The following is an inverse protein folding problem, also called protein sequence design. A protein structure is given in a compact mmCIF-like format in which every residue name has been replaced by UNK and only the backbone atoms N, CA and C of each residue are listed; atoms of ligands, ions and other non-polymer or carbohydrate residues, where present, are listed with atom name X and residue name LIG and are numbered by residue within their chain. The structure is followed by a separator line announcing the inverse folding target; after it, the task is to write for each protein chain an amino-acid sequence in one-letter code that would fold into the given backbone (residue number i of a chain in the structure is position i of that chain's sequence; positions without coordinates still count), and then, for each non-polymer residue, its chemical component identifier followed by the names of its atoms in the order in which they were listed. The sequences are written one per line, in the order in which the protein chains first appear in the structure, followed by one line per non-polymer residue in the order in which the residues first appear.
data_IF_299468377637
#
_entry.id   IF_299468377637
#
_cell.length_a   1.000
_cell.length_b   1.000
_cell.length_c   1.000
_cell.angle_alpha   90.00
_cell.angle_beta   90.00
_cell.angle_gamma   90.00
#
_symmetry.space_group_name_H-M   'P 1'
#
loop_
_entity.id
_entity.type
_entity.pdbx_description
1 polymer ?
#
# COMPACT_ATOMS: atom_id res chain seq x y z
N UNK A 1 30.72 35.71 42.25
CA UNK A 1 32.29 35.98 41.76
C UNK A 1 32.34 35.44 40.65
N UNK A 2 32.29 36.45 39.69
CA UNK A 2 33.35 36.75 38.65
C UNK A 2 32.82 35.95 37.27
N UNK A 3 32.60 36.45 36.18
CA UNK A 3 32.89 37.37 35.05
C UNK A 3 34.43 37.14 34.39
N UNK A 4 33.39 37.12 32.66
CA UNK A 4 35.01 37.00 32.04
C UNK A 4 33.70 36.39 30.55
N UNK A 5 33.44 37.73 29.60
CA UNK A 5 33.37 38.24 28.85
C UNK A 5 34.47 37.74 27.77
N UNK A 6 34.60 37.45 26.45
CA UNK A 6 34.07 38.04 25.48
C UNK A 6 35.53 37.88 23.75
N UNK A 7 34.76 38.37 23.04
CA UNK A 7 35.73 38.67 21.45
C UNK A 7 35.28 37.71 20.33
N UNK A 8 34.92 38.43 19.08
CA UNK A 8 34.80 39.56 18.84
C UNK A 8 35.57 39.36 17.73
N UNK A 9 35.19 39.90 16.07
CA UNK A 9 36.34 40.18 15.37
C UNK A 9 35.80 38.93 13.78
N UNK A 10 35.44 39.59 13.17
CA UNK A 10 35.50 40.76 12.28
C UNK A 10 35.75 40.76 10.47
N UNK A 11 34.92 41.52 9.87
CA UNK A 11 34.76 41.37 8.48
C UNK A 11 35.64 41.33 7.61
N UNK A 12 35.33 40.83 6.53
CA UNK A 12 36.39 40.93 5.48
C UNK A 12 35.65 40.86 3.80
N UNK A 13 34.86 42.03 3.72
CA UNK A 13 34.69 42.38 2.37
C UNK A 13 35.97 42.31 1.11
N UNK A 14 35.38 41.89 0.35
CA UNK A 14 37.00 41.85 -0.93
C UNK A 14 36.11 42.83 -1.71
N UNK A 15 35.83 43.63 -2.64
CA UNK A 15 35.18 44.61 -3.60
C UNK A 15 36.49 43.95 -4.76
N UNK A 16 36.43 43.61 -5.70
CA UNK A 16 37.25 44.19 -6.74
C UNK A 16 36.92 43.99 -8.35
N UNK A 17 37.44 45.34 -8.40
CA UNK A 17 36.66 46.12 -9.67
C UNK A 17 36.85 46.03 -11.04
N UNK A 18 35.88 46.44 -11.96
CA UNK A 18 36.10 46.85 -13.18
C UNK A 18 37.37 46.66 -14.17
N UNK A 19 37.49 46.43 -15.07
CA UNK A 19 38.55 46.69 -16.21
C UNK A 19 37.53 46.53 -17.82
N UNK A 20 37.67 47.56 -18.37
CA UNK A 20 36.63 47.92 -19.65
C UNK A 20 38.19 47.99 -20.51
N UNK A 21 38.36 47.56 -21.26
CA UNK A 21 39.18 47.68 -22.47
C UNK A 21 38.42 47.52 -23.48
N UNK A 22 37.61 47.93 -25.22
CA UNK A 22 37.99 48.58 -25.95
C UNK A 22 38.46 48.28 -27.10
N UNK A 23 37.39 48.30 -28.38
CA UNK A 23 37.64 48.74 -29.55
C UNK A 23 38.73 47.49 -30.34
N UNK A 24 37.56 47.09 -31.56
CA UNK A 24 38.39 47.44 -32.54
C UNK A 24 37.02 47.02 -33.53
N UNK A 25 36.94 47.80 -34.37
CA UNK A 25 35.99 47.38 -36.30
C UNK A 25 36.46 47.31 -36.75
N UNK A 26 36.81 46.21 -37.58
CA UNK A 26 37.27 45.88 -39.15
C UNK A 26 35.88 45.14 -40.17
N UNK A 27 35.63 45.79 -41.07
CA UNK A 27 34.86 45.68 -42.11
C UNK A 27 35.22 44.67 -42.72
N UNK A 28 33.90 44.18 -43.41
CA UNK A 28 33.10 42.97 -44.35
C UNK A 28 33.91 42.81 -45.45
N UNK A 29 34.51 41.68 -46.20
CA UNK A 29 33.32 42.17 -47.45
C UNK A 29 32.05 40.26 -47.09
N UNK A 30 30.93 40.85 -48.07
CA UNK A 30 29.88 39.58 -48.26
C UNK A 30 30.35 38.54 -49.59
N UNK A 31 30.35 37.45 -49.09
CA UNK A 31 30.57 36.36 -49.88
C UNK A 31 29.14 35.93 -50.14
N UNK A 32 27.90 35.85 -51.05
CA UNK A 32 27.00 34.95 -51.59
C UNK A 32 27.45 33.94 -51.82
N UNK A 33 27.51 32.54 -51.26
CA UNK A 33 27.15 31.35 -51.92
C UNK A 33 26.12 30.86 -51.62
N UNK A 34 25.45 30.57 -52.82
CA UNK A 34 24.10 30.21 -52.99
C UNK A 34 24.30 28.17 -52.69
N UNK A 35 23.86 27.87 -51.92
CA UNK A 35 23.89 26.55 -51.64
C UNK A 35 22.71 26.03 -51.74
N UNK A 36 22.35 24.25 -52.74
CA UNK A 36 21.72 24.02 -52.69
C UNK A 36 20.43 23.39 -51.90
N UNK A 37 19.18 23.25 -51.41
CA UNK A 37 18.75 22.59 -50.53
C UNK A 37 18.35 21.34 -50.51
N UNK A 38 19.36 21.04 -50.23
CA UNK A 38 19.15 19.14 -49.97
C UNK A 38 18.09 18.98 -48.88
N UNK A 39 17.29 18.15 -49.18
CA UNK A 39 16.09 17.89 -48.66
C UNK A 39 16.40 16.70 -47.93
N UNK A 40 16.90 16.77 -46.70
CA UNK A 40 17.49 15.66 -45.66
C UNK A 40 16.02 15.20 -45.16
N UNK A 41 15.39 13.64 -45.55
CA UNK A 41 14.71 13.15 -44.52
C UNK A 41 15.26 12.41 -43.12
N UNK A 42 14.79 13.07 -42.23
CA UNK A 42 15.03 12.93 -41.01
C UNK A 42 13.92 11.30 -40.64
N UNK A 43 14.71 10.46 -41.49
CA UNK A 43 13.80 8.76 -40.87
C UNK A 43 13.14 9.16 -38.70
N UNK A 44 12.47 9.36 -38.67
CA UNK A 44 12.10 9.12 -37.35
C UNK A 44 12.21 8.12 -37.04
N UNK A 45 13.30 6.68 -36.45
CA UNK A 45 13.18 6.19 -35.89
C UNK A 45 12.94 5.95 -34.53
N UNK A 46 11.47 5.65 -34.36
CA UNK A 46 10.56 5.73 -33.11
C UNK A 46 11.12 4.03 -32.97
N UNK A 47 11.80 4.46 -31.71
CA UNK A 47 12.48 3.43 -30.98
C UNK A 47 11.02 3.00 -29.65
N UNK A 48 10.17 1.49 -30.22
CA UNK A 48 9.59 1.55 -29.44
C UNK A 48 10.40 1.10 -28.27
N UNK A 49 10.34 1.89 -26.82
CA UNK A 49 10.89 1.15 -25.65
C UNK A 49 10.04 0.34 -25.07
N UNK A 50 10.02 -1.12 -25.46
CA UNK A 50 9.46 -2.11 -24.36
C UNK A 50 9.63 -2.04 -23.04
N UNK A 51 8.61 -1.11 -22.35
CA UNK A 51 8.96 -1.21 -21.40
C UNK A 51 8.54 -2.83 -20.82
N UNK A 52 9.10 -3.35 -19.42
CA UNK A 52 8.02 -4.19 -19.13
C UNK A 52 6.98 -4.82 -19.44
N UNK A 53 6.35 -5.45 -20.02
CA UNK A 53 4.76 -5.59 -20.02
C UNK A 53 3.99 -5.82 -18.55
N UNK A 54 3.34 -4.79 -18.86
CA UNK A 54 2.06 -5.45 -17.78
C UNK A 54 1.75 -6.48 -17.60
N UNK A 55 1.58 -7.33 -16.94
CA UNK A 55 1.04 -8.47 -16.68
C UNK A 55 -0.61 -8.90 -17.84
N UNK A 56 -0.11 -9.88 -18.62
CA UNK A 56 -1.64 -10.02 -18.93
C UNK A 56 -3.14 -9.86 -18.27
N UNK A 57 -3.18 -8.99 -18.68
CA UNK A 57 -4.91 -8.98 -18.19
C UNK A 57 -5.97 -9.52 -18.70
N UNK A 58 -5.59 -10.64 -18.14
CA UNK A 58 -6.86 -12.09 -18.66
C UNK A 58 -7.70 -11.97 -17.30
N UNK A 59 -8.72 -10.73 -17.72
CA UNK A 59 -9.58 -10.19 -16.52
C UNK A 59 -10.49 -12.21 -16.08
N UNK A 60 -10.65 -12.75 -17.32
CA UNK A 60 -11.25 -14.52 -16.83
C UNK A 60 -10.26 -14.92 -16.36
N UNK A 61 -9.18 -14.95 -16.51
CA UNK A 61 -8.16 -16.11 -15.68
C UNK A 61 -8.19 -15.24 -14.12
N UNK A 62 -8.64 -13.63 -13.73
CA UNK A 62 -8.18 -13.16 -12.83
C UNK A 62 -9.28 -13.89 -11.92
N UNK A 63 -10.54 -13.73 -12.61
CA UNK A 63 -11.93 -13.85 -11.47
C UNK A 63 -11.60 -15.69 -11.37
N UNK A 64 -11.29 -15.91 -12.21
CA UNK A 64 -10.60 -17.37 -11.83
C UNK A 64 -10.09 -17.45 -10.64
N UNK A 65 -9.04 -17.07 -10.50
CA UNK A 65 -7.84 -17.33 -9.30
C UNK A 65 -8.76 -16.69 -7.93
N UNK A 66 -9.18 -15.59 -7.96
CA UNK A 66 -9.94 -15.37 -7.07
C UNK A 66 -11.18 -16.05 -6.46
N UNK A 67 -12.08 -16.99 -7.32
CA UNK A 67 -12.69 -17.51 -6.95
C UNK A 67 -12.32 -18.92 -6.23
N UNK A 68 -10.95 -19.33 -6.94
CA UNK A 68 -10.44 -20.84 -6.68
C UNK A 68 -9.98 -20.62 -5.28
N UNK A 69 -9.54 -19.13 -4.94
CA UNK A 69 -9.11 -18.82 -3.30
C UNK A 69 -10.07 -18.98 -2.56
N UNK A 70 -11.44 -18.37 -3.05
CA UNK A 70 -12.48 -18.31 -1.68
C UNK A 70 -12.69 -19.65 -1.58
N UNK A 71 -13.33 -20.50 -2.89
CA UNK A 71 -13.47 -22.25 -2.83
C UNK A 71 -12.26 -22.78 -1.31
N UNK A 72 -11.36 -22.52 -1.76
CA UNK A 72 -10.52 -23.24 -1.41
C UNK A 72 -10.50 -22.93 0.57
N UNK A 73 -10.94 -21.61 0.67
CA UNK A 73 -11.04 -20.97 1.73
C UNK A 73 -11.92 -21.73 3.02
N UNK A 74 -13.54 -21.64 2.14
CA UNK A 74 -14.41 -22.45 2.05
C UNK A 74 -13.73 -23.83 2.68
N UNK A 75 -13.11 -24.77 1.84
CA UNK A 75 -12.91 -25.93 2.54
C UNK A 75 -12.07 -25.88 3.61
N UNK A 76 -11.12 -24.86 3.52
CA UNK A 76 -10.03 -24.66 4.58
C UNK A 76 -10.78 -24.59 5.77
N UNK A 77 -12.13 -24.11 6.18
CA UNK A 77 -12.70 -23.78 7.07
C UNK A 77 -13.49 -24.46 7.42
N UNK A 78 -14.31 -25.69 7.11
CA UNK A 78 -15.04 -26.67 6.33
C UNK A 78 -14.24 -27.66 7.32
N UNK A 79 -13.42 -28.27 7.28
CA UNK A 79 -12.01 -28.96 7.79
C UNK A 79 -11.60 -28.18 8.95
N UNK A 80 -11.33 -27.46 10.00
CA UNK A 80 -10.92 -27.18 10.89
C UNK A 80 -11.81 -26.56 11.77
N UNK A 81 -12.07 -27.21 12.85
CA UNK A 81 -13.39 -27.19 13.61
C UNK A 81 -13.04 -26.11 14.61
N UNK A 82 -11.66 -25.57 14.54
CA UNK A 82 -11.13 -24.56 15.78
C UNK A 82 -11.76 -23.56 15.25
N UNK A 83 -11.60 -23.27 14.02
CA UNK A 83 -11.80 -22.08 12.89
C UNK A 83 -13.47 -21.74 13.14
N UNK A 84 -14.12 -22.59 12.58
CA UNK A 84 -15.15 -22.67 12.74
C UNK A 84 -16.04 -24.06 13.22
N UNK A 85 -16.77 -24.18 14.27
CA UNK A 85 -17.49 -24.88 15.20
C UNK A 85 -18.60 -25.88 14.23
N UNK A 86 -18.07 -26.62 14.47
CA UNK A 86 -18.78 -27.69 12.95
C UNK A 86 -20.66 -27.62 13.63
N UNK A 87 -20.78 -27.08 14.67
CA UNK A 87 -22.31 -26.85 14.77
C UNK A 87 -22.56 -25.57 14.12
N UNK A 88 -21.74 -24.99 13.80
CA UNK A 88 -22.02 -23.53 12.88
C UNK A 88 -21.86 -23.55 11.73
N UNK A 89 -21.09 -24.42 11.17
CA UNK A 89 -20.57 -24.59 9.48
C UNK A 89 -22.35 -24.53 8.52
N UNK A 90 -23.10 -24.77 8.88
CA UNK A 90 -24.08 -24.84 8.09
C UNK A 90 -25.16 -23.06 8.04
N UNK A 91 -24.41 -22.63 8.85
CA UNK A 91 -24.80 -20.93 9.12
C UNK A 91 -23.87 -20.23 8.04
N UNK A 92 -22.69 -20.39 8.93
CA UNK A 92 -21.97 -20.02 8.29
C UNK A 92 -20.75 -19.98 6.79
N UNK A 93 -21.34 -21.49 6.46
CA UNK A 93 -20.42 -21.98 5.27
C UNK A 93 -21.59 -21.97 4.06
N UNK A 94 -21.09 -21.72 2.83
CA UNK A 94 -19.92 -21.21 2.59
C UNK A 94 -19.95 -19.83 2.71
N UNK A 95 -18.87 -18.85 2.66
CA UNK A 95 -18.51 -17.64 3.02
C UNK A 95 -19.18 -16.63 2.23
N UNK A 96 -19.58 -15.32 2.69
CA UNK A 96 -20.27 -14.53 1.91
C UNK A 96 -19.54 -13.77 1.35
N UNK A 97 -19.45 -12.91 -0.14
CA UNK A 97 -18.03 -12.20 -0.48
C UNK A 97 -18.95 -11.03 -1.49
N UNK A 98 -18.37 -10.35 -1.58
CA UNK A 98 -19.08 -9.24 -2.85
C UNK A 98 -18.59 -9.91 -4.22
N UNK A 99 -19.54 -9.13 -5.12
CA UNK A 99 -19.10 -9.67 -6.90
C UNK A 99 -17.17 -9.05 -6.86
N UNK A 100 -16.80 -9.73 -7.77
CA UNK A 100 -15.54 -9.65 -7.82
C UNK A 100 -15.40 -8.37 -8.82
N UNK A 101 -14.67 -7.71 -8.79
CA UNK A 101 -14.45 -6.40 -9.42
C UNK A 101 -13.06 -5.90 -9.31
N UNK A 102 -12.09 -6.33 -10.13
CA UNK A 102 -10.84 -5.41 -10.82
C UNK A 102 -10.43 -4.29 -10.43
N UNK A 103 -11.86 -3.53 -10.42
CA UNK A 103 -10.81 -1.82 -9.98
C UNK A 103 -10.69 -1.73 -8.39
N UNK A 104 -10.98 -3.33 -7.32
CA UNK A 104 -10.30 -3.27 -5.90
C UNK A 104 -9.19 -3.95 -5.87
N UNK A 105 -8.33 -4.33 -7.33
CA UNK A 105 -7.25 -4.54 -7.28
C UNK A 105 -5.99 -3.68 -8.07
N UNK A 106 -5.25 -2.99 -6.82
CA UNK A 106 -4.18 -1.92 -7.26
C UNK A 106 -3.27 -2.28 -6.85
N UNK A 107 -2.49 -1.17 -7.61
CA UNK A 107 -1.17 -1.10 -7.74
C UNK A 107 -0.56 -0.22 -6.24
N UNK A 108 0.57 -0.68 -5.20
CA UNK A 108 1.03 -0.41 -4.34
C UNK A 108 2.33 0.09 -4.10
N UNK A 109 2.82 0.20 -3.40
CA UNK A 109 4.45 0.90 -3.31
C UNK A 109 4.40 0.96 -1.70
N UNK A 110 5.61 -0.18 -1.27
CA UNK A 110 5.71 0.35 0.43
C UNK A 110 6.97 0.80 0.81
N UNK A 111 6.71 2.10 1.43
CA UNK A 111 7.60 2.92 2.12
C UNK A 111 8.32 2.20 3.55
N UNK A 112 9.24 1.52 3.66
CA UNK A 112 9.55 1.27 4.61
C UNK A 112 10.45 1.99 6.10
N UNK A 113 9.67 1.33 7.24
CA UNK A 113 9.50 1.96 8.21
C UNK A 113 11.34 1.99 8.93
N UNK A 114 11.42 3.22 9.05
CA UNK A 114 13.18 3.57 9.80
C UNK A 114 13.47 2.57 10.61
N UNK A 115 12.74 2.80 11.41
CA UNK A 115 12.99 2.36 13.42
C UNK A 115 12.07 1.16 13.48
N UNK A 116 11.29 0.27 12.62
CA UNK A 116 10.07 -0.92 12.43
C UNK A 116 9.35 -0.66 14.05
N UNK A 117 9.18 0.33 14.69
CA UNK A 117 8.42 0.23 16.20
C UNK A 117 7.64 -1.02 16.33
N UNK A 118 8.08 -1.34 17.51
CA UNK A 118 7.33 -2.50 18.11
C UNK A 118 6.00 -1.82 19.41
N UNK A 119 5.18 -2.48 19.10
CA UNK A 119 3.68 -1.49 20.08
C UNK A 119 2.39 -2.84 20.13
N UNK A 120 1.88 -2.27 20.93
CA UNK A 120 0.84 -3.57 21.72
C UNK A 120 -0.75 -3.41 20.61
N UNK A 121 -0.96 -4.09 19.86
CA UNK A 121 -2.06 -4.01 19.28
C UNK A 121 -3.29 -4.71 20.16
N UNK A 122 -4.32 -3.82 19.93
CA UNK A 122 -5.56 -4.48 20.81
C UNK A 122 -5.71 -5.78 19.83
N UNK A 123 -6.51 -6.85 20.80
CA UNK A 123 -7.26 -7.84 20.29
C UNK A 123 -8.68 -8.05 20.74
N UNK A 124 -8.98 -9.28 20.08
CA UNK A 124 -11.03 -9.16 20.43
C UNK A 124 -10.71 -9.80 21.82
N UNK A 125 -10.05 -10.03 22.35
CA UNK A 125 -10.27 -10.62 23.74
C UNK A 125 -9.76 -9.94 24.76
N UNK A 126 -9.69 -8.52 24.37
CA UNK A 126 -9.37 -7.78 25.45
C UNK A 126 -7.54 -7.97 25.79
N UNK A 127 -6.82 -8.74 25.50
CA UNK A 127 -5.28 -8.78 25.18
C UNK A 127 -4.62 -8.02 24.32
N UNK A 128 -3.60 -7.65 24.34
CA UNK A 128 -2.57 -6.95 22.87
C UNK A 128 -1.68 -8.23 22.34
N UNK A 129 -1.70 -7.80 21.41
CA UNK A 129 -0.61 -8.64 20.42
C UNK A 129 0.83 -7.49 20.21
N UNK A 130 1.83 -8.27 20.53
CA UNK A 130 3.18 -7.54 19.85
C UNK A 130 3.23 -7.91 18.48
N UNK A 131 3.07 -5.92 17.95
CA UNK A 131 3.11 -6.29 16.33
C UNK A 131 3.95 -5.09 15.92
N UNK A 132 5.16 -5.56 15.40
CA UNK A 132 6.10 -4.48 14.45
C UNK A 132 5.78 -3.91 12.97
N UNK A 133 6.18 -3.09 13.22
CA UNK A 133 4.96 -2.31 11.75
C UNK A 133 6.69 -2.11 10.86
N UNK A 134 6.12 -2.69 9.70
CA UNK A 134 7.13 -2.64 8.33
C UNK A 134 7.49 -1.35 7.83
N UNK A 135 6.17 -0.90 7.54
CA UNK A 135 6.09 0.45 6.77
C UNK A 135 5.16 0.47 6.59
N UNK A 136 4.67 1.49 5.74
CA UNK A 136 3.52 1.93 5.01
C UNK A 136 2.93 1.44 3.12
N UNK A 137 2.12 1.17 2.86
CA UNK A 137 1.68 1.07 1.75
C UNK A 137 0.85 1.97 1.28
N UNK A 138 1.37 2.50 -0.16
CA UNK A 138 0.84 3.70 -0.56
C UNK A 138 -0.18 3.41 -2.16
N UNK A 139 -1.33 3.71 -2.05
CA UNK A 139 -1.80 3.47 -2.94
C UNK A 139 -3.13 4.47 -3.78
N UNK A 140 -3.43 4.39 -4.98
CA UNK A 140 -4.54 5.26 -5.15
C UNK A 140 -5.89 4.14 -5.26
N UNK A 141 -6.98 4.01 -5.31
CA UNK A 141 -8.27 3.34 -5.15
C UNK A 141 -9.19 4.59 -5.33
N UNK A 142 -9.83 4.40 -6.81
CA UNK A 142 -11.04 5.35 -7.30
C UNK A 142 -10.66 6.51 -7.14
N UNK A 143 -9.43 7.33 -7.85
CA UNK A 143 -8.38 8.14 -7.53
C UNK A 143 -8.37 9.20 -6.24
N UNK A 144 -8.62 7.90 -5.49
CA UNK A 144 -8.26 8.77 -4.15
C UNK A 144 -6.70 8.55 -3.88
N UNK A 145 -5.79 8.67 -2.99
CA UNK A 145 -4.58 8.69 -2.44
C UNK A 145 -4.52 8.38 -1.06
N UNK A 146 -4.85 6.81 -1.18
CA UNK A 146 -4.70 6.23 0.44
C UNK A 146 -3.54 5.17 0.83
N UNK A 147 -3.28 5.09 1.96
CA UNK A 147 -2.40 4.46 2.36
C UNK A 147 -2.83 2.86 3.85
N UNK A 148 -1.79 1.93 3.69
CA UNK A 148 -2.51 1.05 4.57
C UNK A 148 -1.27 0.91 5.47
N UNK A 149 -0.76 1.11 6.76
CA UNK A 149 0.36 0.25 7.77
C UNK A 149 0.18 -1.04 7.38
N UNK A 150 1.47 -1.86 7.69
CA UNK A 150 1.87 -3.17 7.17
C UNK A 150 2.53 -3.62 8.37
N UNK A 151 2.39 -4.89 9.00
CA UNK A 151 3.00 -5.27 10.41
C UNK A 151 3.37 -6.78 10.06
N UNK A 152 4.67 -6.84 11.01
CA UNK A 152 4.79 -8.59 10.95
C UNK A 152 4.55 -8.74 12.91
N UNK A 153 4.47 -9.74 13.20
CA UNK A 153 4.72 -10.15 15.16
C UNK A 153 6.02 -10.13 15.04
N UNK A 154 6.08 -9.46 16.56
CA UNK A 154 7.33 -8.68 16.99
C UNK A 154 7.85 -9.97 17.25
N UNK A 155 9.55 -9.89 16.54
CA UNK A 155 10.70 -10.93 17.17
C UNK A 155 10.60 -12.06 15.51
N UNK A 156 10.00 -11.44 14.40
CA UNK A 156 9.68 -12.11 13.26
C UNK A 156 11.03 -12.35 12.87
N UNK A 157 11.59 -13.05 12.38
CA UNK A 157 13.40 -12.83 12.00
C UNK A 157 13.68 -13.16 10.19
N UNK A 158 12.53 -13.97 9.44
CA UNK A 158 11.93 -13.84 8.38
C UNK A 158 10.22 -13.39 8.15
N UNK A 159 10.48 -12.26 7.00
CA UNK A 159 9.00 -12.12 6.85
C UNK A 159 8.73 -13.01 5.37
N UNK A 160 7.82 -13.88 5.40
CA UNK A 160 7.28 -14.65 4.95
C UNK A 160 6.15 -13.95 4.13
N UNK A 161 5.26 -12.96 5.51
CA UNK A 161 4.06 -12.24 4.97
C UNK A 161 3.62 -11.09 5.84
N UNK A 162 3.11 -9.86 4.69
CA UNK A 162 2.74 -8.46 5.57
C UNK A 162 1.40 -8.56 5.91
N UNK A 163 1.32 -8.42 7.15
CA UNK A 163 -0.28 -8.29 8.02
C UNK A 163 -0.56 -6.74 7.59
N UNK A 164 -1.67 -6.59 7.02
CA UNK A 164 -2.48 -5.44 6.47
C UNK A 164 -3.48 -5.59 6.95
N UNK A 165 -3.93 -5.22 8.33
CA UNK A 165 -5.89 -5.09 9.30
C UNK A 165 -6.25 -3.84 8.14
N UNK A 166 -7.51 -3.86 8.29
CA UNK A 166 -7.71 -2.35 7.90
C UNK A 166 -9.21 -2.45 7.83
N UNK A 167 -10.14 -1.29 8.31
CA UNK A 167 -11.55 -1.03 8.64
C UNK A 167 -12.01 0.24 7.74
N UNK A 168 -12.88 0.04 7.16
CA UNK A 168 -13.72 1.09 6.45
C UNK A 168 -14.83 1.46 6.27
N UNK A 169 -15.49 2.33 5.70
CA UNK A 169 -16.57 2.37 5.48
C UNK A 169 -17.77 1.69 5.39
N UNK A 170 -17.56 -0.05 5.24
CA UNK A 170 -18.69 -0.48 5.69
C UNK A 170 -18.52 -1.99 6.64
N UNK A 171 -17.31 -1.11 7.50
CA UNK A 171 -17.10 -2.46 8.81
C UNK A 171 -18.26 -1.93 10.13
N UNK A 172 -18.45 -2.95 10.37
CA UNK A 172 -19.75 -2.95 11.59
C UNK A 172 -21.47 -3.10 10.54
N UNK A 173 -21.46 -2.61 9.58
CA UNK A 173 -22.48 -2.66 8.60
C UNK A 173 -22.84 -3.76 7.72
N UNK A 174 -22.03 -3.89 6.31
CA UNK A 174 -21.98 -5.28 5.18
C UNK A 174 -20.47 -5.53 5.65
N UNK A 175 -19.79 -5.42 6.68
CA UNK A 175 -18.60 -6.49 6.63
C UNK A 175 -18.30 -6.04 8.34
N UNK A 176 -17.45 -7.25 8.52
CA UNK A 176 -17.48 -7.61 10.23
C UNK A 176 -17.21 -6.43 10.73
N UNK A 177 -17.57 -6.22 11.66
CA UNK A 177 -17.42 -5.28 13.12
C UNK A 177 -15.73 -4.73 13.61
N UNK A 178 -15.17 -5.76 13.55
CA UNK A 178 -13.53 -5.42 13.86
C UNK A 178 -12.45 -5.41 13.01
N UNK A 179 -13.38 -5.32 11.32
CA UNK A 179 -12.80 -4.95 10.19
C UNK A 179 -12.15 -6.21 9.72
N UNK A 180 -11.39 -6.16 8.30
CA UNK A 180 -10.82 -7.68 7.57
C UNK A 180 -9.28 -7.02 7.64
N UNK A 181 -8.65 -8.66 7.14
CA UNK A 181 -7.38 -8.65 6.67
C UNK A 181 -6.90 -9.10 5.52
N UNK A 182 -5.87 -8.44 4.88
CA UNK A 182 -4.93 -8.79 3.69
C UNK A 182 -3.92 -9.39 4.40
N UNK A 183 -3.32 -10.39 3.66
CA UNK A 183 -1.53 -10.95 3.92
C UNK A 183 -0.90 -10.75 2.53
N UNK A 184 -0.14 -9.59 2.38
CA UNK A 184 0.52 -9.65 0.80
C UNK A 184 2.21 -10.45 1.42
N UNK A 185 2.24 -10.83 0.07
CA UNK A 185 4.08 -11.48 -0.18
C UNK A 185 5.06 -11.18 -0.37
N UNK A 186 6.16 -10.26 0.51
CA UNK A 186 7.28 -9.85 0.48
C UNK A 186 7.29 -9.61 -1.28
N UNK A 187 7.94 -8.51 -1.66
CA UNK A 187 8.72 -8.48 -3.16
C UNK A 187 9.96 -7.93 -2.82
N UNK A 188 10.62 -8.18 -3.90
CA UNK A 188 12.57 -7.27 -3.79
C UNK A 188 12.17 -6.32 -4.42
N UNK A 189 11.39 -5.71 -5.17
CA UNK A 189 11.12 -4.58 -5.66
C UNK A 189 10.12 -3.21 -4.49
N UNK A 190 9.90 -3.79 -3.50
CA UNK A 190 8.97 -2.86 -3.28
C UNK A 190 7.60 -2.37 -3.32
N UNK A 191 7.34 -2.87 -4.49
CA UNK A 191 6.14 -3.09 -5.45
C UNK A 191 5.12 -4.07 -5.02
N UNK A 192 3.85 -3.79 -4.61
CA UNK A 192 2.81 -5.02 -4.39
C UNK A 192 1.52 -4.54 -4.97
N UNK A 193 0.62 -5.64 -4.97
CA UNK A 193 -0.46 -5.51 -5.50
C UNK A 193 -1.20 -5.89 -4.14
N UNK A 194 -2.08 -4.64 -4.26
CA UNK A 194 -3.12 -4.57 -2.43
C UNK A 194 -4.47 -5.12 -3.54
N UNK A 195 -5.12 -6.55 -3.47
CA UNK A 195 -6.45 -7.19 -3.80
C UNK A 195 -7.24 -7.25 -2.56
N UNK A 196 -8.25 -6.15 -2.53
CA UNK A 196 -9.61 -6.20 -1.83
C UNK A 196 -10.86 -6.84 -1.97
N UNK A 197 -10.43 -7.86 -3.04
CA UNK A 197 -11.24 -9.14 -3.69
C UNK A 197 -11.03 -10.27 -3.06
N UNK A 198 -10.03 -10.32 -2.12
CA UNK A 198 -8.58 -11.36 -1.33
C UNK A 198 -8.83 -10.75 -0.11
N UNK A 199 -10.09 -9.88 0.38
CA UNK A 199 -9.81 -9.17 1.79
C UNK A 199 -11.03 -10.26 2.77
N UNK A 200 -10.46 -10.53 3.90
CA UNK A 200 -10.88 -11.58 4.35
C UNK A 200 -11.20 -11.12 6.32
N UNK A 201 -12.37 -12.02 6.84
CA UNK A 201 -12.48 -11.55 7.91
C UNK A 201 -12.14 -12.66 8.93
N UNK A 202 -11.48 -11.93 10.51
CA UNK A 202 -10.50 -12.93 10.96
C UNK A 202 -11.38 -14.01 11.55
N UNK A 203 -10.83 -15.11 12.23
CA UNK A 203 -11.19 -16.33 12.86
C UNK A 203 -12.33 -15.83 13.79
N UNK A 204 -11.68 -15.03 14.95
CA UNK A 204 -13.23 -14.57 15.50
C UNK A 204 -14.24 -13.95 14.94
N UNK A 205 -14.32 -13.48 13.95
CA UNK A 205 -15.66 -13.44 13.39
C UNK A 205 -16.44 -14.66 12.84
N UNK A 206 -15.65 -15.78 13.45
CA UNK A 206 -16.26 -17.34 13.51
C UNK A 206 -16.05 -17.83 14.54
N UNK A 207 -15.46 -17.87 15.69
CA UNK A 207 -15.40 -18.47 16.57
C UNK A 207 -14.41 -17.63 17.66
N UNK A 208 -15.46 -16.56 18.42
CA UNK A 208 -15.15 -15.85 19.19
C UNK A 208 -13.69 -16.33 20.37
N UNK A 209 -13.66 -17.45 20.45
CA UNK A 209 -12.66 -17.73 21.37
C UNK A 209 -11.30 -17.63 20.90
N UNK A 210 -10.96 -17.00 19.08
CA UNK A 210 -9.53 -16.64 19.06
C UNK A 210 -9.19 -15.33 19.17
N UNK A 211 -8.20 -15.16 19.22
CA UNK A 211 -7.75 -13.53 19.75
C UNK A 211 -6.94 -12.84 18.46
N UNK A 212 -7.89 -11.87 18.09
CA UNK A 212 -7.40 -11.33 16.91
C UNK A 212 -7.28 -9.72 16.57
N UNK A 213 -5.97 -9.24 16.46
CA UNK A 213 -5.69 -7.74 15.98
C UNK A 213 -6.72 -7.18 15.47
N UNK A 214 -7.09 -5.75 16.34
CA UNK A 214 -8.00 -4.67 15.68
C UNK A 214 -6.77 -4.14 14.61
N UNK A 215 -7.51 -3.62 13.56
CA UNK A 215 -7.08 -2.70 12.65
C UNK A 215 -6.77 -1.30 13.18
N UNK A 216 -5.42 -0.83 13.80
CA UNK A 216 -4.87 0.61 14.04
C UNK A 216 -5.60 1.82 13.12
N UNK A 217 -5.61 2.74 14.01
CA UNK A 217 -6.27 4.01 13.48
C UNK A 217 -6.04 4.20 12.14
N UNK A 218 -4.81 4.45 11.94
CA UNK A 218 -3.97 4.60 10.16
C UNK A 218 -4.37 3.38 9.53
N UNK A 219 -4.88 3.05 9.70
CA UNK A 219 -5.42 1.66 9.15
C UNK A 219 -6.96 1.70 9.00
N UNK A 220 -7.64 2.72 9.21
CA UNK A 220 -9.06 3.12 8.58
C UNK A 220 -9.59 3.96 7.62
N UNK A 221 -9.98 3.09 6.50
CA UNK A 221 -10.56 3.94 5.06
C UNK A 221 -11.21 4.84 5.44
N UNK A 222 -11.31 5.86 4.70
CA UNK A 222 -12.52 6.67 4.57
C UNK A 222 -13.21 6.80 3.24
N UNK A 223 -13.36 5.47 2.69
CA UNK A 223 -13.69 4.99 1.52
C UNK A 223 -14.75 3.51 1.71
N UNK A 224 -15.52 3.11 1.01
CA UNK A 224 -16.18 1.52 1.35
C UNK A 224 -15.55 0.88 0.15
N UNK A 225 -15.38 -0.45 0.88
CA UNK A 225 -14.44 -1.28 0.27
C UNK A 225 -15.34 -2.46 0.13
N UNK A 226 -16.53 -2.71 -1.22
CA UNK A 226 -17.34 -3.29 -1.27
C UNK A 226 -16.41 -5.06 -2.16
N UNK A 227 -15.60 -5.03 -1.50
CA UNK A 227 -15.10 -5.92 -2.17
C UNK A 227 -14.44 -6.81 -1.09
N UNK A 228 -14.03 -8.25 -1.49
CA UNK A 228 -13.69 -9.61 -0.29
C UNK A 228 -14.72 -9.80 0.34
N UNK A 229 -14.61 -10.10 1.61
CA UNK A 229 -15.49 -11.31 2.59
C UNK A 229 -16.46 -9.99 3.11
N UNK A 230 -17.95 -10.39 3.06
CA UNK A 230 -18.81 -9.79 3.88
C UNK A 230 -19.23 -10.11 5.71
N UNK A 231 -19.97 -9.64 6.17
CA UNK A 231 -19.90 -9.70 7.49
C UNK A 231 -20.51 -11.96 7.71
N UNK A 232 -20.44 -12.58 8.51
CA UNK A 232 -20.83 -13.55 8.75
C UNK A 232 -22.52 -13.51 9.04
N UNK A 233 -23.23 -14.49 8.87
CA UNK A 233 -24.46 -14.57 8.96
C UNK A 233 -24.89 -14.11 10.66
N UNK A 234 -23.89 -14.70 11.18
CA UNK A 234 -24.26 -14.25 13.16
C UNK A 234 -22.96 -14.00 13.22
N UNK A 235 -22.57 -12.82 12.63
CA UNK A 235 -21.44 -12.11 13.67
C UNK A 235 -21.89 -11.47 14.56
N UNK A 236 -20.87 -11.69 15.91
CA UNK A 236 -20.72 -11.19 17.21
C UNK A 236 -21.15 -9.79 17.25
N UNK A 237 -22.45 -9.40 17.67
CA UNK A 237 -22.08 -7.69 17.90
C UNK A 237 -21.39 -7.14 18.55
N UNK A 238 -19.76 -6.67 17.75
CA UNK A 238 -18.95 -6.86 18.46
C UNK A 238 -18.78 -4.91 18.35
N UNK A 239 -18.40 -3.99 19.57
CA UNK A 239 -17.89 -2.62 19.02
C UNK A 239 -16.64 -3.12 19.21
N UNK A 240 -16.26 -2.38 18.13
CA UNK A 240 -14.55 -2.01 18.13
C UNK A 240 -14.61 -0.70 18.81
N UNK A 241 -13.55 -1.09 19.94
CA UNK A 241 -12.65 -0.20 20.64
C UNK A 241 -12.42 1.21 19.85
N UNK A 242 -13.25 2.47 20.42
CA UNK A 242 -13.15 3.93 19.55
C UNK A 242 -13.98 3.93 18.78
N UNK A 243 -15.07 3.69 18.34
CA UNK A 243 -15.92 4.29 17.33
C UNK A 243 -16.52 5.29 17.60
#
# INVERSE_FOLDING_TARGET
MALGQSGGSEKTRRTLHIARAGGSEKTRPTLRITLPIAFAIAALVSACTSGPSAPDDDPAGYVKEVQDARAEKDQVLAADPESVPVAKRAILLPLKYYPIDPAFKVPASLRLSKDRPVFDMPTSTGTNRKMQRVGVLEFTLQGQQMSLESFVEAGTQQITSLFVPFADLTTGMETYAAGRYLDLKPTATGFYTIDFNLAYNPTCAYNPTWECPYPPPANRLKVAIRAGEKAPAEAPAEKAPGA
#
